data_IF_709700409797
#
_entry.id   IF_709700409797
#
_cell.length_a   1.000
_cell.length_b   1.000
_cell.length_c   1.000
_cell.angle_alpha   90.00
_cell.angle_beta   90.00
_cell.angle_gamma   90.00
#
_symmetry.space_group_name_H-M   'P 1'
#
loop_
_entity.id
_entity.type
_entity.pdbx_description
1 polymer ?
#
# COMPACT_ATOMS: atom_id res chain seq x y z
N UNK A 1 -32.71 -13.24 -14.65
CA UNK A 1 -31.91 -12.30 -14.78
C UNK A 1 -30.41 -12.70 -14.64
N UNK A 2 -29.12 -12.94 -15.60
CA UNK A 2 -27.80 -13.18 -15.66
C UNK A 2 -27.28 -12.52 -14.43
N UNK A 3 -26.81 -12.66 -13.65
CA UNK A 3 -25.87 -12.19 -12.47
C UNK A 3 -24.34 -12.40 -12.70
N UNK A 4 -23.93 -13.11 -13.20
CA UNK A 4 -22.79 -14.05 -13.93
C UNK A 4 -22.03 -12.79 -14.63
N UNK A 5 -21.32 -11.68 -13.47
CA UNK A 5 -20.66 -11.01 -14.61
C UNK A 5 -19.15 -11.15 -15.14
N UNK A 6 -18.31 -11.36 -15.81
CA UNK A 6 -17.37 -11.70 -16.38
C UNK A 6 -16.52 -11.64 -15.58
N UNK A 7 -16.36 -9.65 -14.89
CA UNK A 7 -14.85 -9.06 -14.42
C UNK A 7 -15.30 -9.62 -12.60
N UNK A 8 -16.60 -9.62 -12.49
CA UNK A 8 -16.30 -10.28 -11.35
C UNK A 8 -16.01 -11.73 -10.89
N UNK A 9 -15.94 -12.73 -11.78
CA UNK A 9 -15.83 -13.94 -12.27
C UNK A 9 -14.01 -14.05 -11.61
N UNK A 10 -13.62 -13.37 -12.41
CA UNK A 10 -12.19 -13.07 -11.96
C UNK A 10 -11.59 -12.23 -10.56
N UNK A 11 -12.42 -12.12 -9.74
CA UNK A 11 -12.45 -11.20 -8.57
C UNK A 11 -12.51 -12.93 -7.50
N UNK A 12 -11.36 -12.91 -6.80
CA UNK A 12 -11.24 -13.94 -5.78
C UNK A 12 -11.65 -12.98 -4.36
N UNK A 13 -13.14 -14.04 -3.77
CA UNK A 13 -13.37 -13.24 -2.36
C UNK A 13 -12.57 -12.37 -1.46
N UNK A 14 -13.10 -10.69 -1.18
CA UNK A 14 -12.12 -10.44 -0.48
C UNK A 14 -12.09 -11.31 0.60
N UNK A 15 -10.42 -11.22 0.87
CA UNK A 15 -9.80 -12.24 1.93
C UNK A 15 -10.35 -11.36 3.72
N UNK A 16 -10.44 -10.38 3.54
CA UNK A 16 -10.53 -9.48 4.59
C UNK A 16 -11.66 -9.52 5.30
N UNK A 17 -13.11 -9.64 4.26
CA UNK A 17 -14.59 -9.03 4.79
C UNK A 17 -14.27 -10.44 5.47
N UNK A 18 -14.13 -11.61 5.27
CA UNK A 18 -14.69 -12.40 6.91
C UNK A 18 -13.97 -12.00 8.45
N UNK A 19 -12.36 -11.60 8.11
CA UNK A 19 -11.70 -11.03 9.44
C UNK A 19 -12.43 -9.77 10.27
N UNK A 20 -12.89 -9.18 8.85
CA UNK A 20 -14.02 -7.49 9.27
C UNK A 20 -15.22 -8.05 10.20
N UNK A 21 -15.99 -9.05 9.63
CA UNK A 21 -16.75 -9.27 9.83
C UNK A 21 -17.11 -9.71 11.18
N UNK A 22 -15.81 -10.83 11.34
CA UNK A 22 -16.09 -10.83 12.88
C UNK A 22 -15.39 -10.01 13.51
N UNK A 23 -14.38 -8.90 13.42
CA UNK A 23 -13.97 -7.98 14.03
C UNK A 23 -15.13 -6.77 15.21
N UNK A 24 -16.18 -6.80 13.84
CA UNK A 24 -17.51 -6.37 14.02
C UNK A 24 -18.73 -6.74 14.99
N UNK A 25 -18.42 -7.72 14.81
CA UNK A 25 -19.30 -8.96 15.76
C UNK A 25 -18.74 -8.75 16.92
N UNK A 26 -17.59 -9.13 17.02
CA UNK A 26 -16.71 -8.69 18.50
C UNK A 26 -17.01 -8.06 19.36
N UNK A 27 -16.78 -6.31 18.53
CA UNK A 27 -17.15 -5.23 19.21
C UNK A 27 -18.58 -4.91 19.29
N UNK A 28 -19.39 -5.44 18.50
CA UNK A 28 -21.14 -4.76 19.16
C UNK A 28 -21.12 -5.94 20.48
N UNK A 29 -20.26 -7.43 20.36
CA UNK A 29 -20.26 -7.84 21.76
C UNK A 29 -19.99 -6.91 22.90
N UNK A 30 -19.45 -5.81 23.20
CA UNK A 30 -18.20 -5.48 23.63
C UNK A 30 -17.18 -5.89 24.38
N UNK A 31 -16.66 -6.65 22.84
CA UNK A 31 -15.00 -6.99 23.15
C UNK A 31 -14.24 -5.94 22.94
N UNK A 32 -12.98 -5.59 23.97
CA UNK A 32 -11.80 -4.31 23.12
C UNK A 32 -10.99 -4.70 22.20
N UNK A 33 -11.00 -4.55 20.83
CA UNK A 33 -10.13 -5.12 19.97
C UNK A 33 -9.31 -4.09 19.47
N UNK A 34 -8.17 -4.47 19.95
CA UNK A 34 -6.99 -3.88 19.40
C UNK A 34 -6.80 -4.12 17.71
N UNK A 35 -7.04 -3.02 16.73
CA UNK A 35 -6.99 -3.52 15.80
C UNK A 35 -5.51 -2.98 14.94
N UNK A 36 -4.90 -3.93 14.55
CA UNK A 36 -3.50 -3.37 13.53
C UNK A 36 -4.05 -4.16 12.29
N UNK A 37 -4.84 -4.58 12.05
CA UNK A 37 -5.53 -5.35 10.74
C UNK A 37 -5.42 -4.22 9.66
N UNK A 38 -6.45 -2.50 9.67
CA UNK A 38 -5.99 -2.08 8.83
C UNK A 38 -4.81 -0.58 8.86
N UNK A 39 -4.52 -0.93 7.72
CA UNK A 39 -3.18 0.46 7.59
C UNK A 39 -3.77 1.28 7.80
N UNK A 40 -4.84 2.02 8.32
CA UNK A 40 -5.05 3.56 8.10
C UNK A 40 -4.47 4.33 9.36
N UNK A 41 -3.93 5.43 8.79
CA UNK A 41 -3.57 6.24 9.49
C UNK A 41 -4.20 7.06 10.36
N UNK A 42 -4.06 6.87 11.93
CA UNK A 42 -4.66 7.24 13.19
C UNK A 42 -4.13 8.58 13.55
N UNK A 43 -3.08 9.26 13.25
CA UNK A 43 -2.74 10.89 13.66
C UNK A 43 -3.60 11.62 13.00
N UNK A 44 -3.49 13.00 13.15
CA UNK A 44 -4.47 13.78 12.86
C UNK A 44 -3.61 14.32 11.86
N UNK A 45 -4.45 14.99 10.67
CA UNK A 45 -3.72 15.86 9.76
C UNK A 45 -3.47 17.14 10.47
N UNK A 46 -2.08 17.58 9.77
CA UNK A 46 -1.60 18.67 10.85
C UNK A 46 -2.44 19.76 10.46
N UNK A 47 -2.48 20.63 11.47
CA UNK A 47 -3.50 22.16 11.73
C UNK A 47 -3.46 23.04 10.47
N UNK A 48 -1.95 23.24 10.00
CA UNK A 48 -2.20 24.43 8.83
C UNK A 48 -2.49 23.75 7.57
N UNK A 49 -2.62 22.55 7.36
CA UNK A 49 -3.42 21.72 6.35
C UNK A 49 -5.13 22.07 6.40
N UNK A 50 -5.38 21.53 7.58
CA UNK A 50 -6.78 22.04 7.77
C UNK A 50 -7.45 23.19 7.82
N UNK A 51 -6.61 24.14 8.09
CA UNK A 51 -6.59 25.26 7.95
C UNK A 51 -6.86 26.43 6.74
N UNK A 52 -6.06 25.50 5.97
CA UNK A 52 -6.17 25.98 4.38
C UNK A 52 -7.23 25.31 4.09
N UNK A 53 -7.95 24.27 4.56
CA UNK A 53 -8.98 23.63 3.94
C UNK A 53 -10.11 24.50 4.30
N UNK A 54 -10.11 25.03 5.28
CA UNK A 54 -11.18 25.68 6.20
C UNK A 54 -11.39 27.11 5.35
N UNK A 55 -10.25 27.88 5.02
CA UNK A 55 -9.99 29.14 4.62
C UNK A 55 -10.68 28.83 2.85
N UNK A 56 -10.26 27.79 2.31
CA UNK A 56 -10.63 27.43 0.58
C UNK A 56 -11.81 27.25 0.92
N UNK A 57 -12.65 26.82 1.35
CA UNK A 57 -13.96 26.24 1.16
C UNK A 57 -15.32 27.22 1.18
N UNK A 58 -14.73 28.66 1.69
CA UNK A 58 -15.08 29.11 2.40
C UNK A 58 -15.47 30.05 0.47
N UNK A 59 -14.85 29.81 0.20
CA UNK A 59 -14.72 30.93 -1.06
C UNK A 59 -15.93 30.11 -2.79
N UNK A 60 -17.06 30.30 -2.19
CA UNK A 60 -18.05 29.59 -3.52
C UNK A 60 -17.51 29.67 -4.36
N UNK A 61 -15.92 29.92 -5.45
CA UNK A 61 -15.33 29.65 -6.70
C UNK A 61 -14.63 28.10 -6.56
N UNK A 62 -14.51 27.54 -5.36
CA UNK A 62 -14.37 26.65 -5.09
C UNK A 62 -14.77 25.44 -5.15
N UNK A 63 -16.33 25.81 -5.50
CA UNK A 63 -17.60 24.55 -5.30
C UNK A 63 -17.54 23.92 -6.54
N UNK A 64 -17.39 24.43 -8.03
CA UNK A 64 -16.98 23.82 -8.75
C UNK A 64 -16.51 22.99 -9.69
N UNK A 65 -16.99 22.32 -10.62
CA UNK A 65 -15.93 20.99 -10.96
C UNK A 65 -14.87 22.17 -11.62
N UNK A 66 -13.79 20.60 -10.65
CA UNK A 66 -12.00 21.20 -11.02
C UNK A 66 -11.32 20.52 -12.42
N UNK A 67 -10.45 20.25 -12.62
CA UNK A 67 -9.98 19.49 -13.78
C UNK A 67 -9.15 18.22 -13.48
N UNK A 68 -10.10 17.45 -14.09
CA UNK A 68 -8.75 16.11 -13.86
C UNK A 68 -7.84 15.48 -13.75
N UNK A 69 -6.83 16.37 -14.35
CA UNK A 69 -5.37 16.57 -14.30
C UNK A 69 -4.97 17.27 -13.31
N UNK A 70 -5.56 17.80 -11.88
CA UNK A 70 -5.56 18.83 -11.11
C UNK A 70 -4.86 20.37 -11.01
N UNK A 71 -5.27 21.07 -10.17
CA UNK A 71 -5.06 22.49 -10.50
C UNK A 71 -3.82 22.12 -10.82
N UNK A 72 -2.89 23.75 -11.30
CA UNK A 72 -1.49 24.18 -11.94
C UNK A 72 -1.04 24.27 -10.72
N UNK A 73 -1.21 24.95 -9.42
CA UNK A 73 -0.62 25.15 -8.43
C UNK A 73 -0.18 23.34 -7.43
N UNK A 74 -1.48 22.89 -7.76
CA UNK A 74 -0.88 21.46 -7.29
C UNK A 74 0.14 20.90 -7.92
N UNK A 75 0.08 20.59 -8.98
CA UNK A 75 1.18 20.04 -10.09
C UNK A 75 3.09 20.62 -9.78
N UNK A 76 2.74 21.70 -9.84
CA UNK A 76 3.93 22.87 -9.89
C UNK A 76 4.37 22.36 -8.34
N UNK A 77 3.63 22.24 -6.91
CA UNK A 77 3.71 21.48 -5.62
C UNK A 77 4.62 20.53 -5.51
N UNK A 78 3.77 19.53 -6.30
CA UNK A 78 4.95 18.36 -6.43
C UNK A 78 5.90 18.03 -7.34
N UNK A 79 6.03 19.37 -8.25
CA UNK A 79 7.03 19.10 -9.35
C UNK A 79 8.14 19.55 -8.13
N UNK A 80 8.10 20.80 -7.19
CA UNK A 80 8.94 21.24 -6.27
C UNK A 80 9.23 20.29 -5.09
N UNK A 81 8.70 19.28 -4.65
CA UNK A 81 8.60 18.07 -3.68
C UNK A 81 9.84 17.13 -4.35
N UNK A 82 9.61 16.68 -5.64
CA UNK A 82 9.99 15.57 -6.41
C UNK A 82 11.67 16.49 -6.64
N UNK A 83 11.85 17.78 -7.01
CA UNK A 83 12.93 18.50 -6.70
C UNK A 83 13.54 18.69 -5.60
N UNK A 84 13.07 18.72 -4.37
CA UNK A 84 13.66 19.03 -3.47
C UNK A 84 13.91 18.01 -2.72
N UNK A 85 13.16 16.79 -2.55
CA UNK A 85 13.48 15.44 -2.17
C UNK A 85 14.15 14.30 -2.56
N UNK A 86 14.06 14.50 -3.99
CA UNK A 86 14.77 13.46 -4.93
C UNK A 86 15.71 13.98 -5.96
N UNK A 87 15.89 15.02 -6.21
CA UNK A 87 16.72 16.28 -7.03
C UNK A 87 16.15 15.27 -8.48
N UNK A 88 14.82 15.65 -8.36
CA UNK A 88 14.19 15.14 -10.09
C UNK A 88 13.57 16.55 -10.44
N UNK A 89 13.87 17.00 -11.45
CA UNK A 89 13.19 17.74 -12.02
C UNK A 89 12.01 17.29 -13.38
N UNK A 90 10.87 17.71 -12.78
CA UNK A 90 9.67 16.81 -13.64
C UNK A 90 9.17 18.58 -14.26
N UNK A 91 8.13 18.30 -15.51
CA UNK A 91 7.85 18.93 -15.90
C UNK A 91 6.03 19.06 -15.61
N UNK A 92 5.58 20.22 -14.73
CA UNK A 92 4.03 19.94 -13.78
C UNK A 92 2.95 19.92 -15.06
N UNK A 93 3.52 20.02 -16.28
CA UNK A 93 2.59 20.36 -17.02
C UNK A 93 2.18 18.61 -18.34
N UNK A 94 3.48 18.11 -18.07
CA UNK A 94 3.61 16.68 -18.98
C UNK A 94 3.98 15.65 -18.42
N UNK A 95 4.23 16.04 -17.05
CA UNK A 95 5.48 14.70 -15.98
C UNK A 95 4.58 14.41 -14.59
N UNK A 96 3.12 15.24 -14.50
CA UNK A 96 2.89 14.95 -13.10
C UNK A 96 1.30 15.35 -13.68
N UNK A 97 0.37 14.83 -12.63
CA UNK A 97 -0.88 14.40 -12.93
C UNK A 97 -1.79 14.02 -11.55
N UNK A 98 -2.49 14.96 -10.59
CA UNK A 98 -3.22 14.65 -9.58
C UNK A 98 -4.14 13.75 -9.74
N UNK A 99 -4.01 12.77 -8.68
CA UNK A 99 -5.10 11.43 -8.53
C UNK A 99 -5.65 11.69 -7.26
N UNK A 100 -7.43 10.93 -7.55
CA UNK A 100 -8.13 10.93 -6.45
C UNK A 100 -7.39 9.18 -5.33
N UNK A 101 -6.43 9.84 -4.90
CA UNK A 101 -5.37 8.99 -4.35
C UNK A 101 -4.90 8.07 -5.51
N UNK A 102 -3.09 7.45 -4.93
CA UNK A 102 -2.38 6.71 -5.70
C UNK A 102 -3.44 5.06 -6.12
N UNK A 103 -4.12 5.31 -5.55
CA UNK A 103 -5.11 3.59 -5.78
C UNK A 103 -5.86 3.85 -7.14
N UNK A 104 -6.34 5.21 -6.95
CA UNK A 104 -7.21 5.46 -8.26
C UNK A 104 -6.12 5.59 -9.21
N UNK A 105 -5.25 6.27 -9.60
CA UNK A 105 -4.27 6.46 -10.22
C UNK A 105 -3.73 5.35 -11.15
N UNK A 106 -3.22 4.27 -10.29
CA UNK A 106 -3.15 2.71 -10.29
C UNK A 106 -4.03 2.53 -11.53
N UNK A 107 -5.37 2.38 -10.37
CA UNK A 107 -6.21 1.55 -11.57
C UNK A 107 -6.84 2.22 -13.08
N UNK A 108 -7.46 3.68 -12.86
CA UNK A 108 -7.14 4.08 -14.44
C UNK A 108 -6.05 4.23 -15.65
N UNK A 109 -4.40 4.17 -14.59
CA UNK A 109 -3.52 3.67 -15.89
C UNK A 109 -3.13 2.28 -16.03
N UNK A 110 -4.05 1.19 -15.52
CA UNK A 110 -4.05 0.13 -15.66
C UNK A 110 -5.15 -0.29 -16.92
N UNK A 111 -6.61 0.29 -16.71
CA UNK A 111 -7.40 0.47 -18.04
C UNK A 111 -6.69 1.30 -19.45
N UNK A 112 -5.67 2.21 -18.79
CA UNK A 112 -5.42 2.80 -20.36
C UNK A 112 -4.27 1.94 -21.11
N UNK A 113 -3.51 1.03 -20.41
CA UNK A 113 -2.47 0.78 -20.86
C UNK A 113 -2.84 -1.07 -21.17
N UNK A 114 -3.74 -1.54 -20.79
CA UNK A 114 -3.85 -3.45 -20.65
C UNK A 114 -5.35 -3.10 -21.19
N UNK A 115 -4.73 -4.25 -22.09
CA UNK A 115 -5.83 -4.86 -23.73
C UNK A 115 -6.01 -6.00 -22.96
N UNK A 116 -6.87 -7.26 -23.47
CA UNK A 116 -7.95 -8.35 -23.16
C UNK A 116 -6.44 -9.24 -23.26
N UNK A 117 -6.28 -10.34 -22.15
CA UNK A 117 -4.79 -10.66 -22.41
C UNK A 117 -3.76 -10.49 -22.01
N UNK A 118 -3.30 -8.62 -22.14
CA UNK A 118 -2.25 -8.75 -22.14
C UNK A 118 -1.21 -9.09 -20.67
N UNK A 119 -0.44 -9.16 -20.58
CA UNK A 119 0.47 -9.43 -19.20
C UNK A 119 0.80 -8.96 -18.19
N UNK A 120 0.86 -8.20 -17.04
CA UNK A 120 1.47 -7.70 -16.02
C UNK A 120 2.45 -8.65 -15.45
N UNK A 121 3.91 -8.48 -14.58
CA UNK A 121 4.13 -8.57 -14.00
C UNK A 121 3.87 -7.83 -12.45
N UNK A 122 4.16 -8.37 -11.22
CA UNK A 122 3.40 -8.09 -9.96
C UNK A 122 4.33 -8.90 -8.95
N UNK A 123 5.29 -8.42 -8.43
CA UNK A 123 5.41 -9.37 -7.05
C UNK A 123 4.78 -9.79 -6.37
N UNK A 124 4.79 -10.87 -5.44
CA UNK A 124 3.80 -11.54 -4.73
C UNK A 124 4.55 -12.08 -3.15
N UNK A 125 4.38 -11.79 -1.89
CA UNK A 125 2.79 -10.90 -1.66
C UNK A 125 3.28 -9.27 -2.42
N UNK A 126 1.87 -8.27 -2.20
CA UNK A 126 1.33 -7.16 -2.83
C UNK A 126 0.82 -6.60 -2.29
N UNK A 127 0.57 -5.57 -2.65
CA UNK A 127 -0.67 -4.89 -2.39
C UNK A 127 -1.96 -4.73 -3.10
N UNK A 128 -3.33 -5.51 -2.91
CA UNK A 128 -4.25 -5.75 -3.33
C UNK A 128 -4.66 -4.90 -5.30
N UNK A 129 -4.72 -4.03 -4.94
CA UNK A 129 -4.39 -2.79 -6.09
C UNK A 129 -3.55 -3.38 -7.95
N UNK A 130 -1.94 -3.76 -6.81
CA UNK A 130 -0.97 -3.60 -8.29
C UNK A 130 -1.57 -4.93 -8.90
N UNK A 131 -2.57 -6.36 -8.75
CA UNK A 131 -2.89 -7.29 -9.55
C UNK A 131 -4.27 -7.10 -10.14
N UNK A 132 -5.35 -6.38 -9.08
CA UNK A 132 -6.64 -6.91 -9.25
C UNK A 132 -7.10 -5.15 -9.94
N UNK A 133 -6.57 -4.25 -10.04
CA UNK A 133 -6.47 -3.43 -10.83
C UNK A 133 -6.16 -3.71 -12.51
N UNK A 134 -5.06 -4.51 -13.12
CA UNK A 134 -5.17 -5.10 -14.12
C UNK A 134 -6.02 -6.42 -14.59
N UNK A 135 -6.63 -7.07 -13.33
CA UNK A 135 -6.94 -7.95 -13.44
C UNK A 135 -8.93 -7.54 -14.08
N UNK A 136 -8.84 -6.48 -13.17
CA UNK A 136 -10.15 -5.19 -13.54
C UNK A 136 -10.55 -4.86 -15.12
N UNK A 137 -9.11 -4.58 -15.53
CA UNK A 137 -8.78 -4.30 -16.89
C UNK A 137 -8.81 -5.42 -17.76
N UNK A 138 -9.22 -6.53 -17.38
CA UNK A 138 -9.27 -7.92 -18.48
C UNK A 138 -7.31 -8.19 -18.33
N UNK A 139 -6.67 -7.65 -18.43
CA UNK A 139 -5.16 -8.24 -18.09
C UNK A 139 -4.70 -9.28 -17.21
N UNK A 140 -3.62 -10.29 -17.59
CA UNK A 140 -3.33 -11.62 -16.90
C UNK A 140 -2.51 -10.33 -16.17
N UNK A 141 -2.01 -11.53 -14.90
CA UNK A 141 -0.71 -11.32 -14.35
C UNK A 141 -0.23 -12.85 -14.03
N UNK A 142 1.32 -12.44 -13.92
CA UNK A 142 2.36 -13.25 -13.71
C UNK A 142 3.43 -12.50 -12.37
N UNK A 143 3.72 -14.09 -11.71
CA UNK A 143 4.10 -13.29 -10.32
C UNK A 143 5.43 -13.41 -10.42
N UNK A 144 6.32 -12.65 -9.57
CA UNK A 144 7.62 -12.17 -9.27
C UNK A 144 7.90 -12.42 -7.98
N UNK A 145 9.23 -12.67 -7.48
CA UNK A 145 9.78 -12.47 -6.08
C UNK A 145 9.42 -11.15 -5.48
N UNK A 146 9.70 -10.83 -4.12
CA UNK A 146 9.42 -9.21 -3.70
C UNK A 146 10.44 -8.84 -3.07
N UNK A 147 11.30 -9.38 -2.93
CA UNK A 147 12.80 -9.25 -2.55
C UNK A 147 13.75 -8.36 -3.76
N UNK A 148 14.01 -7.24 -3.35
CA UNK A 148 15.32 -6.38 -4.06
C UNK A 148 16.25 -6.79 -4.58
N UNK A 149 16.58 -8.05 -4.83
CA UNK A 149 17.63 -8.71 -5.38
C UNK A 149 18.12 -8.97 -6.77
N UNK A 150 18.78 -9.94 -6.52
CA UNK A 150 19.39 -10.59 -7.74
C UNK A 150 18.59 -11.92 -8.43
N UNK A 151 17.72 -12.57 -7.02
CA UNK A 151 16.80 -13.45 -7.76
C UNK A 151 15.62 -12.97 -8.44
N UNK A 152 15.26 -11.77 -7.73
CA UNK A 152 14.16 -10.73 -8.36
C UNK A 152 14.55 -10.57 -9.96
N UNK A 153 15.57 -10.20 -10.13
CA UNK A 153 16.45 -9.43 -12.10
C UNK A 153 16.22 -10.87 -12.30
N UNK A 154 16.63 -11.89 -12.15
CA UNK A 154 17.08 -13.28 -12.91
C UNK A 154 15.76 -13.93 -13.57
N UNK A 155 14.18 -13.73 -12.32
CA UNK A 155 12.87 -13.96 -12.37
C UNK A 155 12.40 -13.05 -13.19
N UNK A 156 12.46 -11.41 -13.23
CA UNK A 156 12.02 -11.13 -14.08
C UNK A 156 12.31 -11.14 -15.53
N UNK A 157 14.10 -11.21 -16.13
CA UNK A 157 14.22 -11.64 -17.36
C UNK A 157 13.66 -12.90 -17.67
N UNK A 158 13.39 -13.86 -16.67
CA UNK A 158 13.01 -15.44 -17.36
C UNK A 158 11.25 -15.13 -17.77
N UNK A 159 11.12 -14.25 -17.08
CA UNK A 159 9.48 -13.67 -17.33
C UNK A 159 9.01 -13.21 -18.40
N UNK A 160 9.98 -12.33 -19.14
CA UNK A 160 10.14 -11.25 -20.35
C UNK A 160 10.91 -12.25 -21.21
N UNK A 161 11.60 -13.13 -21.48
CA UNK A 161 11.62 -13.86 -22.42
C UNK A 161 11.31 -14.96 -22.76
N UNK A 162 10.52 -15.74 -21.81
CA UNK A 162 9.90 -17.21 -22.11
C UNK A 162 8.35 -16.89 -22.18
N UNK A 163 7.62 -15.76 -21.63
CA UNK A 163 5.71 -16.05 -21.52
C UNK A 163 5.66 -15.37 -22.90
N UNK A 164 4.49 -16.00 -23.27
CA UNK A 164 3.55 -15.22 -24.06
C UNK A 164 2.07 -15.10 -24.05
N UNK A 165 1.03 -14.10 -24.06
CA UNK A 165 2.34 -12.64 -24.75
C UNK A 165 3.44 -12.61 -23.90
N UNK A 166 4.18 -11.52 -24.71
CA UNK A 166 4.99 -10.89 -23.73
C UNK A 166 4.65 -9.93 -22.52
N UNK A 167 4.86 -9.65 -21.31
CA UNK A 167 4.49 -8.94 -20.61
C UNK A 167 4.46 -7.07 -20.87
N UNK A 168 3.72 -6.65 -20.91
CA UNK A 168 3.67 -5.12 -21.05
C UNK A 168 3.63 -4.61 -19.87
N UNK A 169 3.79 -4.86 -19.00
CA UNK A 169 4.06 -3.45 -17.80
C UNK A 169 4.72 -4.53 -16.42
N UNK A 170 5.44 -3.60 -15.45
CA UNK A 170 6.17 -4.05 -14.24
C UNK A 170 5.71 -3.55 -13.13
N UNK A 171 4.91 -4.05 -12.18
CA UNK A 171 4.83 -3.55 -10.56
C UNK A 171 5.72 -3.51 -9.70
N UNK A 172 6.27 -1.99 -9.39
CA UNK A 172 7.35 -2.54 -8.23
C UNK A 172 6.43 -1.58 -7.01
N UNK A 173 6.85 -2.00 -5.65
CA UNK A 173 6.30 -1.00 -4.20
C UNK A 173 7.85 -1.19 -3.42
N UNK A 174 7.68 -0.30 -3.56
CA UNK A 174 9.47 -0.20 -1.77
C UNK A 174 9.49 1.68 -1.69
N UNK A 175 8.82 1.34 -0.57
CA UNK A 175 8.67 0.92 0.54
C UNK A 175 8.03 0.03 0.26
N UNK A 176 7.77 -1.51 0.69
CA UNK A 176 6.65 -2.18 0.56
C UNK A 176 5.47 -2.63 1.52
N UNK A 177 4.22 -2.63 1.03
CA UNK A 177 3.26 -2.98 1.51
C UNK A 177 2.75 -4.55 0.74
N UNK A 178 2.80 -5.60 1.44
CA UNK A 178 2.73 -5.60 2.92
C UNK A 178 4.07 -5.99 3.89
N UNK A 179 5.39 -6.11 2.95
CA UNK A 179 6.56 -6.85 3.54
C UNK A 179 7.55 -5.84 4.16
N UNK A 180 7.39 -4.39 3.89
CA UNK A 180 7.77 -3.20 4.69
C UNK A 180 9.60 -3.18 4.02
N UNK A 181 9.58 -4.56 2.80
CA UNK A 181 10.97 -3.81 2.01
C UNK A 181 11.39 -3.08 1.63
N UNK A 182 12.38 -2.63 1.57
CA UNK A 182 12.86 -1.33 0.48
C UNK A 182 13.93 -2.05 -0.48
N UNK A 183 13.61 -0.81 -1.84
CA UNK A 183 14.85 -0.83 -2.56
C UNK A 183 15.86 -0.15 -2.41
N UNK A 184 16.97 -0.24 -3.60
CA UNK A 184 18.01 0.99 -3.31
C UNK A 184 18.13 1.49 -4.97
N UNK A 185 19.19 2.36 -5.15
CA UNK A 185 19.25 3.29 -6.40
C UNK A 185 19.98 2.03 -7.41
N UNK A 186 20.95 1.13 -6.82
CA UNK A 186 21.46 -0.06 -7.70
C UNK A 186 20.27 -0.70 -8.09
N UNK A 187 19.52 -1.37 -7.32
CA UNK A 187 18.42 -2.23 -8.01
C UNK A 187 17.14 -1.59 -8.61
N UNK A 188 17.43 -0.29 -8.58
CA UNK A 188 16.52 0.17 -9.90
C UNK A 188 17.23 0.80 -10.70
N UNK A 189 18.57 0.92 -10.76
CA UNK A 189 19.29 1.44 -11.87
C UNK A 189 19.54 0.23 -13.09
N UNK A 190 19.42 -1.29 -12.20
CA UNK A 190 19.48 -2.38 -13.06
C UNK A 190 17.68 -3.07 -13.73
N UNK A 191 16.96 -2.46 -12.94
CA UNK A 191 15.24 -2.59 -13.58
C UNK A 191 15.12 -1.77 -14.44
N UNK A 192 15.49 -0.14 -14.51
CA UNK A 192 15.33 0.77 -15.46
C UNK A 192 16.28 0.34 -16.62
N UNK A 193 17.66 -0.20 -16.66
CA UNK A 193 18.24 -0.66 -17.77
C UNK A 193 17.07 -1.71 -18.11
N UNK A 194 17.03 -2.93 -18.10
CA UNK A 194 16.34 -3.57 -18.14
C UNK A 194 14.82 -3.41 -18.60
N UNK A 195 14.31 -2.87 -18.71
CA UNK A 195 12.78 -2.36 -18.62
C UNK A 195 13.02 -1.71 -20.09
N UNK A 196 14.08 -0.72 -20.14
CA UNK A 196 14.15 0.11 -21.20
C UNK A 196 14.63 -0.75 -22.72
N UNK A 197 15.46 -1.54 -22.19
CA UNK A 197 15.97 -2.85 -23.56
C UNK A 197 14.77 -3.44 -23.89
N UNK A 198 14.24 -3.55 -23.01
CA UNK A 198 12.62 -4.59 -23.25
C UNK A 198 11.05 -3.82 -23.50
N UNK A 199 11.30 -3.11 -23.90
CA UNK A 199 10.19 -1.92 -23.87
C UNK A 199 8.66 -2.38 -22.88
N UNK A 200 9.66 -2.38 -21.37
CA UNK A 200 8.54 -2.54 -20.50
C UNK A 200 8.24 -1.40 -20.08
N UNK A 201 7.02 -0.96 -19.79
CA UNK A 201 6.37 0.04 -18.69
C UNK A 201 7.14 -0.35 -16.98
N UNK A 202 7.08 0.44 -16.35
CA UNK A 202 7.37 0.19 -14.98
C UNK A 202 6.33 1.16 -14.00
N UNK A 203 5.70 0.77 -13.15
CA UNK A 203 4.86 0.98 -12.39
C UNK A 203 5.19 1.25 -10.91
N UNK A 204 5.74 2.26 -10.48
CA UNK A 204 6.51 1.94 -9.00
C UNK A 204 5.18 2.79 -8.29
N UNK A 205 4.92 1.96 -7.15
CA UNK A 205 3.87 2.92 -6.33
C UNK A 205 4.79 3.33 -4.66
N UNK A 206 4.87 4.44 -4.16
CA UNK A 206 5.87 5.05 -3.77
C UNK A 206 5.21 5.57 -2.31
N UNK A 207 4.08 4.91 -2.01
CA UNK A 207 3.07 5.55 -1.13
C UNK A 207 3.86 6.32 0.39
N UNK A 208 4.90 5.21 0.63
CA UNK A 208 5.79 5.29 2.18
C UNK A 208 6.76 5.93 1.87
N UNK A 209 7.01 6.74 1.12
CA UNK A 209 8.27 7.41 0.71
C UNK A 209 8.82 8.45 2.00
N UNK A 210 7.87 9.12 3.02
CA UNK A 210 8.13 9.53 4.17
C UNK A 210 8.42 8.96 5.24
N UNK A 211 7.71 7.42 5.09
CA UNK A 211 7.59 6.37 6.74
C UNK A 211 8.84 5.53 6.40
N UNK A 212 9.86 6.29 7.13
CA UNK A 212 11.52 5.14 6.96
C UNK A 212 11.93 5.35 8.33
N UNK A 213 12.59 5.06 8.65
CA UNK A 213 13.39 4.94 10.22
C UNK A 213 15.33 4.51 10.06
N UNK A 214 15.74 4.78 11.32
CA UNK A 214 17.34 5.12 10.98
C UNK A 214 18.01 5.41 10.00
N UNK A 215 17.30 6.99 9.42
CA UNK A 215 18.04 7.80 8.79
C UNK A 215 18.50 7.21 6.90
N UNK A 216 17.51 6.34 6.91
CA UNK A 216 17.46 5.60 5.66
C UNK A 216 16.54 6.32 4.71
N UNK A 217 16.27 7.23 4.08
CA UNK A 217 15.21 7.57 3.27
C UNK A 217 15.24 6.84 1.95
N UNK A 218 14.03 6.14 1.61
CA UNK A 218 13.75 5.41 0.46
C UNK A 218 14.27 6.51 -1.12
N UNK A 219 14.47 5.70 -1.90
CA UNK A 219 14.75 6.66 -3.16
C UNK A 219 13.45 6.35 -4.23
N UNK A 220 13.67 7.70 -5.10
CA UNK A 220 12.25 7.22 -6.32
C UNK A 220 13.24 6.53 -7.45
N UNK A 221 12.09 6.13 -8.02
CA UNK A 221 12.93 5.17 -9.38
C UNK A 221 12.95 5.86 -10.34
N UNK A 222 12.14 7.50 -9.99
CA UNK A 222 12.86 8.69 -11.13
C UNK A 222 14.07 9.05 -10.85
N UNK A 223 14.71 9.38 -10.01
CA UNK A 223 16.27 9.08 -9.84
C UNK A 223 17.07 8.63 -10.87
N UNK A 224 17.38 7.84 -11.42
CA UNK A 224 17.83 7.21 -12.19
C UNK A 224 17.37 7.32 -13.30
N UNK A 225 18.77 7.57 -14.38
CA UNK A 225 18.96 8.10 -15.61
C UNK A 225 17.99 7.09 -17.06
N UNK A 226 17.10 8.16 -17.22
CA UNK A 226 16.57 7.16 -18.51
C UNK A 226 15.16 6.66 -17.54
N UNK A 227 14.90 6.70 -16.15
CA UNK A 227 13.70 6.33 -15.88
C UNK A 227 12.08 6.52 -16.41
N UNK A 228 12.35 8.42 -16.79
CA UNK A 228 11.16 8.63 -17.29
C UNK A 228 10.75 8.16 -18.62
N UNK A 229 11.75 7.76 -19.13
CA UNK A 229 11.38 6.58 -20.79
C UNK A 229 10.11 5.77 -20.32
N UNK A 230 10.16 4.93 -19.61
CA UNK A 230 9.50 3.82 -18.82
C UNK A 230 8.82 4.08 -17.78
N UNK A 231 8.92 4.90 -16.76
CA UNK A 231 8.29 4.70 -15.75
C UNK A 231 7.44 6.05 -15.48
N UNK A 232 6.25 5.69 -14.61
CA UNK A 232 5.38 6.01 -13.59
C UNK A 232 5.25 5.76 -12.48
N UNK A 233 5.70 6.92 -11.53
CA UNK A 233 5.68 6.63 -10.33
C UNK A 233 4.52 7.42 -9.22
N UNK A 234 3.74 6.49 -8.30
CA UNK A 234 2.34 7.24 -7.73
C UNK A 234 2.72 7.36 -6.03
N UNK A 235 2.61 8.50 -5.71
CA UNK A 235 3.03 8.89 -4.49
C UNK A 235 1.87 9.61 -3.86
N UNK A 236 1.40 9.69 -2.58
CA UNK A 236 0.36 9.57 -1.64
C UNK A 236 0.20 10.68 -0.76
N UNK A 237 -0.18 11.28 -0.02
CA UNK A 237 -0.33 12.51 1.13
C UNK A 237 -0.89 11.14 2.05
N UNK A 238 -1.74 10.64 1.64
CA UNK A 238 -2.43 9.82 3.03
C UNK A 238 -1.93 9.28 3.99
N UNK A 239 -0.20 8.62 3.53
CA UNK A 239 0.74 8.65 4.64
C UNK A 239 1.63 9.57 5.42
N UNK A 240 2.10 10.72 4.07
CA UNK A 240 3.01 11.45 4.75
C UNK A 240 2.16 12.51 5.59
N UNK A 241 0.78 13.22 5.60
CA UNK A 241 0.26 13.82 6.27
C UNK A 241 -0.93 13.06 6.97
N UNK A 242 -1.36 12.19 6.91
CA UNK A 242 -2.10 12.12 7.87
C UNK A 242 -3.18 12.08 7.16
N UNK A 243 -3.46 12.16 5.48
CA UNK A 243 -4.85 12.64 4.79
C UNK A 243 -5.41 11.27 4.02
N UNK A 244 -5.22 10.31 4.49
CA UNK A 244 -6.22 9.50 3.77
C UNK A 244 -7.75 9.20 3.35
N UNK A 245 -8.77 9.97 4.12
CA UNK A 245 -10.13 10.14 3.96
C UNK A 245 -9.53 11.17 2.62
N UNK A 246 -8.86 11.78 2.55
CA UNK A 246 -9.02 13.35 1.97
C UNK A 246 -8.74 12.45 0.54
N UNK A 247 -8.52 11.79 0.06
CA UNK A 247 -7.78 10.88 -1.10
C UNK A 247 -7.37 11.97 -2.39
N UNK A 248 -6.20 11.98 -1.76
CA UNK A 248 -5.15 12.99 -2.68
C UNK A 248 -4.08 11.82 -2.94
N UNK A 249 -3.98 11.99 -4.28
CA UNK A 249 -2.35 11.14 -4.89
C UNK A 249 -1.87 12.02 -5.64
N UNK A 250 -0.88 11.34 -6.34
CA UNK A 250 -0.22 11.89 -7.90
C UNK A 250 0.18 10.63 -8.38
N UNK A 251 0.42 10.67 -9.71
CA UNK A 251 1.71 10.03 -10.85
C UNK A 251 2.59 11.34 -11.38
N UNK A 252 3.49 10.69 -11.25
CA UNK A 252 4.50 11.52 -11.93
C UNK A 252 5.91 10.43 -13.03
N UNK A 253 6.08 11.14 -13.90
CA UNK A 253 7.41 10.40 -14.54
C UNK A 253 6.86 10.62 -15.67
N UNK A 254 6.55 9.27 -16.95
CA UNK A 254 6.76 9.20 -18.00
C UNK A 254 5.51 10.10 -19.07
N UNK A 255 5.51 11.14 -19.69
CA UNK A 255 4.38 12.27 -20.62
C UNK A 255 3.91 11.33 -20.90
N UNK A 256 3.37 10.13 -22.00
CA UNK A 256 2.99 9.51 -22.65
C UNK A 256 1.99 8.99 -21.67
N UNK A 257 2.44 8.01 -20.55
CA UNK A 257 1.57 7.16 -20.18
C UNK A 257 1.07 8.11 -18.72
N UNK A 258 1.81 9.14 -18.70
CA UNK A 258 1.17 10.58 -17.39
C UNK A 258 -0.41 11.10 -18.54
N UNK A 259 -0.40 11.38 -20.12
CA UNK A 259 -0.73 11.54 -21.20
C UNK A 259 -2.14 10.62 -21.14
N UNK A 260 -1.85 9.51 -20.98
CA UNK A 260 -2.81 8.09 -20.95
C UNK A 260 -3.77 8.02 -19.88
N UNK A 261 -3.06 8.17 -18.72
CA UNK A 261 -3.86 8.62 -17.60
C UNK A 261 -5.16 9.80 -17.67
N UNK A 262 -4.57 10.88 -18.12
CA UNK A 262 -5.11 12.23 -18.18
C UNK A 262 -6.26 11.74 -19.00
N UNK A 263 -6.13 11.11 -20.38
CA UNK A 263 -7.02 10.64 -21.21
C UNK A 263 -7.80 10.20 -20.39
N UNK A 264 -7.96 8.63 -19.76
CA UNK A 264 -8.71 8.20 -19.37
C UNK A 264 -9.63 9.02 -17.63
N UNK A 265 -8.85 9.64 -16.85
CA UNK A 265 -9.56 10.36 -16.04
C UNK A 265 -10.36 11.29 -16.68
N UNK A 266 -9.86 11.77 -17.98
CA UNK A 266 -10.74 13.06 -18.42
C UNK A 266 -12.52 12.59 -18.74
N UNK A 267 -12.67 11.15 -19.18
CA UNK A 267 -14.06 10.49 -19.35
C UNK A 267 -14.81 9.86 -17.81
N UNK A 268 -13.80 9.60 -16.68
CA UNK A 268 -14.36 9.32 -15.77
C UNK A 268 -14.41 10.21 -14.37
N UNK A 269 -14.02 11.07 -14.30
CA UNK A 269 -13.67 12.47 -13.31
C UNK A 269 -13.68 13.86 -13.36
N UNK A 270 -13.57 14.80 -12.83
CA UNK A 270 -13.17 16.17 -13.21
C UNK A 270 -12.54 16.50 -11.80
N UNK A 271 -11.86 15.80 -11.59
CA UNK A 271 -10.63 15.74 -10.50
C UNK A 271 -11.12 15.46 -8.91
N UNK A 272 -10.31 15.84 -7.76
CA UNK A 272 -10.37 15.77 -6.60
C UNK A 272 -11.23 17.56 -6.64
N UNK A 273 -11.79 17.64 -5.73
CA UNK A 273 -12.48 18.05 -5.16
C UNK A 273 -11.55 19.82 -5.03
N UNK A 274 -11.47 21.06 -5.27
CA UNK A 274 -10.42 22.03 -5.18
C UNK A 274 -10.04 22.51 -4.14
N UNK A 275 -10.49 22.55 -2.99
CA UNK A 275 -10.17 22.73 -1.56
C UNK A 275 -9.44 21.98 -0.78
N UNK A 276 -9.42 20.64 -1.11
CA UNK A 276 -8.42 19.31 -0.90
C UNK A 276 -6.97 19.65 -1.40
N UNK A 277 -7.49 20.00 -3.28
CA UNK A 277 -6.32 20.40 -3.85
C UNK A 277 -4.92 21.41 -3.43
N UNK A 278 -5.74 22.28 -2.91
CA UNK A 278 -5.35 23.78 -2.27
C UNK A 278 -4.63 23.84 -1.02
N UNK A 279 -5.38 22.76 -0.02
CA UNK A 279 -4.75 22.25 1.10
C UNK A 279 -3.38 21.37 1.01
N UNK A 280 -3.51 20.38 0.06
CA UNK A 280 -2.06 19.38 -0.58
C UNK A 280 -1.16 20.44 -1.28
N UNK A 281 -1.58 21.23 -1.49
CA UNK A 281 -0.58 21.98 -2.28
C UNK A 281 0.09 23.12 -1.21
N UNK A 282 -0.49 23.27 -0.24
CA UNK A 282 -0.26 24.04 1.31
C UNK A 282 0.68 22.98 1.79
N UNK A 283 -0.02 21.50 1.97
CA UNK A 283 0.85 20.66 2.46
C UNK A 283 2.07 20.29 2.08
N UNK A 284 2.80 20.65 0.62
CA UNK A 284 3.98 20.43 0.15
C UNK A 284 4.89 21.17 0.23
N UNK A 285 4.20 22.65 0.59
CA UNK A 285 5.11 23.91 0.25
C UNK A 285 5.13 24.42 1.68
N UNK A 286 4.37 24.18 2.59
CA UNK A 286 4.57 24.42 3.72
C UNK A 286 5.64 23.82 4.89
N UNK A 287 5.72 23.99 5.87
CA UNK A 287 6.50 23.45 7.55
C UNK A 287 6.49 22.01 7.17
N UNK A 288 7.74 20.96 7.24
CA UNK A 288 8.16 19.48 6.76
C UNK A 288 8.17 19.05 8.47
N UNK A 289 7.85 19.62 9.36
CA UNK A 289 8.16 19.14 10.96
C UNK A 289 7.48 18.64 11.42
N UNK A 290 6.24 18.44 10.65
CA UNK A 290 5.01 17.28 11.08
C UNK A 290 5.24 16.47 10.38
N UNK A 291 6.05 15.82 9.07
CA UNK A 291 6.83 14.87 8.72
C UNK A 291 7.34 14.08 9.33
N UNK A 292 9.02 14.76 10.17
CA UNK A 292 9.66 13.82 10.75
C UNK A 292 8.77 14.00 12.41
N UNK A 293 7.81 14.08 12.82
CA UNK A 293 6.67 14.24 14.41
C UNK A 293 6.38 12.99 13.61
N UNK A 294 5.78 13.00 12.83
CA UNK A 294 5.01 11.63 12.91
C UNK A 294 5.57 10.36 12.14
N UNK A 295 6.76 10.58 11.50
CA UNK A 295 8.42 9.51 11.30
C UNK A 295 8.91 8.86 13.23
N UNK A 296 9.03 9.86 13.47
CA UNK A 296 9.25 9.97 15.19
C UNK A 296 7.98 8.77 15.86
N UNK A 297 6.48 9.20 15.75
CA UNK A 297 5.54 8.67 16.27
C UNK A 297 6.28 6.96 15.93
N UNK A 298 5.97 6.59 14.55
CA UNK A 298 5.86 5.49 13.73
C UNK A 298 7.18 4.77 14.19
N UNK A 299 8.04 5.43 14.14
CA UNK A 299 9.64 4.69 15.14
C UNK A 299 9.33 3.69 16.53
N UNK A 300 9.12 4.84 17.06
CA UNK A 300 8.47 4.57 18.65
C UNK A 300 7.22 3.26 18.83
N UNK A 301 6.66 3.77 17.81
CA UNK A 301 5.49 2.19 17.88
C UNK A 301 6.30 1.08 17.37
N UNK A 302 6.65 1.22 16.16
CA UNK A 302 7.85 0.08 15.72
C UNK A 302 8.75 -0.92 16.83
N UNK A 303 9.71 -0.19 17.63
CA UNK A 303 10.14 -0.10 18.70
C UNK A 303 9.42 -0.90 19.95
N UNK A 304 8.20 -0.26 20.63
CA UNK A 304 7.55 -1.18 21.54
C UNK A 304 6.70 -2.50 20.61
N UNK A 305 6.54 -2.21 19.58
CA UNK A 305 5.92 -3.64 18.90
C UNK A 305 6.87 -4.47 18.83
N UNK A 306 7.99 -4.46 17.89
CA UNK A 306 8.82 -4.97 18.30
C UNK A 306 8.97 -6.10 19.38
N UNK A 307 9.92 -5.00 20.17
CA UNK A 307 10.44 -5.39 21.74
C UNK A 307 9.44 -5.99 22.20
N UNK A 308 8.01 -5.86 22.54
CA UNK A 308 6.76 -6.52 22.70
C UNK A 308 6.81 -7.69 22.23
N UNK A 309 6.45 -7.97 20.76
CA UNK A 309 6.49 -9.77 20.35
C UNK A 309 7.40 -10.79 20.64
N UNK A 310 8.86 -9.91 20.32
CA UNK A 310 10.31 -10.84 21.23
C UNK A 310 9.87 -10.80 22.50
N UNK A 311 9.55 -10.20 23.14
CA UNK A 311 8.97 -11.02 24.69
C UNK A 311 7.70 -12.10 24.67
N UNK A 312 6.97 -11.69 24.20
CA UNK A 312 5.97 -12.93 23.39
C UNK A 312 6.61 -14.02 23.16
N UNK A 313 7.63 -14.44 22.87
CA UNK A 313 8.48 -15.54 21.94
C UNK A 313 8.20 -15.48 20.45
N UNK A 314 7.85 -14.17 19.88
CA UNK A 314 7.30 -14.00 18.25
C UNK A 314 8.32 -13.05 18.09
N UNK A 315 9.52 -13.68 17.47
CA UNK A 315 10.70 -12.94 16.77
C UNK A 315 9.66 -12.60 15.46
N UNK A 316 10.55 -11.16 14.75
CA UNK A 316 9.55 -10.50 13.96
C UNK A 316 10.82 -9.63 13.20
N UNK A 317 10.90 -9.87 12.02
CA UNK A 317 11.84 -8.46 11.32
C UNK A 317 11.38 -6.96 11.91
N UNK A 318 12.46 -6.32 11.66
CA UNK A 318 12.21 -4.88 12.36
C UNK A 318 12.57 -4.43 11.00
N UNK A 319 11.19 -3.59 10.17
CA UNK A 319 11.39 -3.09 9.17
C UNK A 319 12.00 -1.64 9.36
N UNK A 320 12.73 -1.32 8.21
CA UNK A 320 13.72 0.27 8.05
C UNK A 320 12.83 1.07 7.16
N UNK A 321 11.51 1.11 6.78
CA UNK A 321 10.42 1.71 6.54
C UNK A 321 9.44 1.06 6.51
N UNK A 322 8.06 1.98 5.91
CA UNK A 322 6.88 1.50 5.67
C UNK A 322 5.83 1.52 7.27
N UNK A 323 4.15 1.69 7.69
CA UNK A 323 4.08 1.85 8.66
C UNK A 323 3.93 0.38 8.86
N UNK A 324 3.94 -0.68 8.62
CA UNK A 324 4.05 -2.41 8.94
C UNK A 324 5.06 -3.05 9.45
N UNK A 325 4.83 -4.68 10.40
CA UNK A 325 5.76 -5.40 10.20
C UNK A 325 4.89 -6.50 9.35
N UNK A 326 5.68 -7.28 8.76
CA UNK A 326 5.63 -8.54 7.85
C UNK A 326 6.23 -9.79 8.73
N UNK A 327 4.71 -10.46 9.69
CA UNK A 327 5.41 -11.19 10.38
C UNK A 327 5.25 -12.68 10.28
N UNK A 328 5.97 -13.66 10.43
CA UNK A 328 6.12 -14.85 9.98
C UNK A 328 5.13 -15.03 10.88
N UNK A 329 4.03 -16.23 10.66
CA UNK A 329 3.83 -17.19 11.89
C UNK A 329 4.21 -18.37 12.52
N UNK A 330 4.19 -17.86 14.19
CA UNK A 330 4.94 -18.79 14.84
C UNK A 330 5.01 -20.10 14.86
N UNK A 331 6.01 -20.84 14.85
CA UNK A 331 5.69 -22.23 15.98
C UNK A 331 4.87 -22.40 17.20
N UNK A 332 4.09 -23.20 17.14
CA UNK A 332 3.74 -24.27 16.28
C UNK A 332 2.77 -24.31 15.54
N UNK A 333 2.21 -22.65 15.16
CA UNK A 333 1.43 -22.25 14.29
C UNK A 333 0.99 -22.13 13.32
N UNK A 334 2.03 -22.34 12.21
CA UNK A 334 2.74 -22.43 10.94
C UNK A 334 1.95 -23.26 9.86
N UNK A 335 1.32 -24.52 10.50
CA UNK A 335 0.69 -24.64 9.43
C UNK A 335 -1.18 -24.54 9.36
N UNK A 336 -1.14 -23.87 10.15
CA UNK A 336 -3.05 -22.84 10.30
C UNK A 336 -2.95 -22.14 9.26
N UNK A 337 -2.34 -21.64 8.68
CA UNK A 337 -1.83 -20.70 7.29
C UNK A 337 -2.75 -18.87 8.22
N UNK A 338 -2.49 -18.42 7.25
CA UNK A 338 -2.94 -16.62 8.07
C UNK A 338 -4.15 -16.53 8.36
N UNK A 339 -5.22 -16.62 7.27
CA UNK A 339 -6.48 -16.66 7.90
C UNK A 339 -6.74 -17.09 9.18
N UNK A 340 -6.39 -18.67 9.47
CA UNK A 340 -7.15 -18.96 10.41
C UNK A 340 -5.80 -18.16 11.85
N UNK A 341 -5.18 -18.33 12.01
CA UNK A 341 -3.80 -17.74 12.93
C UNK A 341 -4.33 -16.76 12.75
N UNK A 342 -5.15 -15.48 12.05
CA UNK A 342 -5.82 -14.05 12.12
C UNK A 342 -6.70 -14.12 13.07
N UNK A 343 -8.13 -15.30 12.80
CA UNK A 343 -9.14 -15.16 14.17
C UNK A 343 -8.67 -16.01 14.57
N UNK A 344 -7.89 -16.64 15.19
CA UNK A 344 -7.26 -17.10 16.06
C UNK A 344 -6.73 -16.06 17.71
N UNK A 345 -6.19 -15.29 16.61
CA UNK A 345 -5.48 -13.86 17.35
C UNK A 345 -6.57 -12.93 17.71
N UNK A 346 -7.80 -13.13 16.90
CA UNK A 346 -8.98 -11.79 17.04
C UNK A 346 -9.71 -12.55 18.28
N UNK A 347 -10.08 -13.53 17.91
CA UNK A 347 -10.93 -14.44 19.19
C UNK A 347 -10.45 -14.52 20.54
N UNK A 348 -8.72 -14.70 21.20
CA UNK A 348 -7.98 -15.32 22.19
C UNK A 348 -7.54 -14.63 22.61
N UNK A 349 -6.70 -12.83 21.79
CA UNK A 349 -6.33 -12.48 22.29
C UNK A 349 -6.87 -11.07 22.12
N UNK A 350 -7.99 -10.80 21.63
CA UNK A 350 -8.68 -9.26 20.70
C UNK A 350 -7.97 -8.55 20.07
N UNK A 351 -7.14 -9.34 19.33
CA UNK A 351 -6.01 -8.37 18.55
C UNK A 351 -6.34 -8.86 17.11
N UNK A 352 -6.67 -7.96 16.40
CA UNK A 352 -6.87 -8.02 14.58
C UNK A 352 -5.93 -7.76 13.99
N UNK A 353 -5.65 -8.27 13.02
CA UNK A 353 -4.34 -8.39 12.44
C UNK A 353 -4.52 -8.69 10.63
N UNK A 354 -3.80 -8.47 9.72
CA UNK A 354 -4.15 -8.44 7.94
C UNK A 354 -3.84 -10.01 7.68
N UNK A 355 -4.01 -11.04 7.47
CA UNK A 355 -3.72 -12.39 6.68
C UNK A 355 -3.06 -11.87 5.63
N UNK A 356 -2.05 -12.55 5.98
CA UNK A 356 -1.07 -12.46 4.42
C UNK A 356 -1.48 -13.10 3.16
N UNK A 357 -2.53 -14.11 3.17
CA UNK A 357 -2.90 -14.79 1.68
C UNK A 357 -3.55 -13.46 1.37
N UNK A 358 -4.55 -12.41 2.07
CA UNK A 358 -5.08 -10.69 1.52
C UNK A 358 -3.90 -10.34 0.57
N UNK A 359 -2.70 -10.83 0.53
CA UNK A 359 -2.13 -9.89 -0.44
C UNK A 359 -1.57 -11.17 -1.41
N UNK A 360 -1.60 -11.98 -1.69
CA UNK A 360 -1.11 -13.35 -2.74
C UNK A 360 -0.62 -14.62 -2.00
N UNK A 361 -0.86 -15.39 -3.04
CA UNK A 361 -1.14 -16.90 -1.85
C UNK A 361 0.85 -16.89 -1.30
N UNK A 362 1.69 -16.31 -1.89
CA UNK A 362 3.11 -16.59 -0.90
C UNK A 362 2.78 -15.33 0.13
N UNK A 363 2.58 -14.59 0.65
CA UNK A 363 1.80 -14.43 1.88
C UNK A 363 1.42 -15.10 2.99
N UNK A 364 0.57 -16.50 2.85
CA UNK A 364 -0.28 -17.09 3.68
C UNK A 364 0.48 -17.57 4.89
N UNK A 365 2.20 -17.76 4.61
CA UNK A 365 2.90 -17.78 5.92
C UNK A 365 2.61 -16.68 6.84
N UNK A 366 2.47 -15.68 6.62
CA UNK A 366 2.46 -14.56 7.55
C UNK A 366 0.88 -13.92 7.38
N UNK A 367 1.12 -12.72 8.74
CA UNK A 367 0.77 -12.01 9.18
C UNK A 367 0.80 -10.42 8.87
N UNK A 368 0.34 -9.45 8.55
CA UNK A 368 0.68 -8.48 8.36
C UNK A 368 0.21 -6.90 9.51
N UNK A 369 0.98 -6.48 10.30
CA UNK A 369 0.49 -5.77 11.34
C UNK A 369 0.80 -4.37 11.25
N UNK A 370 0.06 -3.13 11.30
CA UNK A 370 -0.01 -1.98 11.08
C UNK A 370 0.66 -1.20 12.59
N UNK A 371 1.06 -0.77 12.09
CA UNK A 371 1.72 0.73 13.55
C UNK A 371 0.61 1.65 13.71
N UNK A 372 -0.64 1.46 13.63
CA UNK A 372 -1.74 2.12 14.08
C UNK A 372 -2.72 2.60 15.26
N UNK A 373 -1.98 2.08 16.37
CA UNK A 373 -1.99 2.19 17.85
C UNK A 373 -0.91 2.41 18.57
N UNK A 374 -1.76 3.75 19.45
CA UNK A 374 -0.88 4.13 20.41
C UNK A 374 0.31 3.09 20.68
N UNK A 375 1.54 3.53 21.91
CA UNK A 375 2.18 2.28 22.49
C UNK A 375 1.55 2.24 23.63
N UNK A 376 0.90 2.39 24.50
CA UNK A 376 0.11 1.64 25.63
C UNK A 376 -0.92 0.69 25.17
N UNK A 377 -1.42 0.98 24.07
CA UNK A 377 -2.32 -0.01 23.05
C UNK A 377 -2.00 -1.14 22.67
N UNK A 378 -0.28 -0.88 21.85
CA UNK A 378 0.45 -2.14 21.21
C UNK A 378 1.04 -2.66 22.86
N UNK A 379 1.50 -2.44 24.21
CA UNK A 379 1.83 -2.61 25.43
C UNK A 379 0.74 -3.79 25.93
N UNK A 380 -0.67 -3.18 25.92
CA UNK A 380 -1.83 -4.58 25.84
C UNK A 380 -1.56 -5.37 25.49
N UNK A 381 -1.42 -5.27 23.78
CA UNK A 381 -1.81 -6.22 22.71
C UNK A 381 -0.48 -6.97 22.98
N UNK A 382 0.23 -6.54 23.19
CA UNK A 382 1.95 -7.87 23.07
C UNK A 382 1.40 -8.47 24.88
N UNK A 383 1.14 -8.33 25.75
CA UNK A 383 0.70 -9.18 27.18
C UNK A 383 -0.29 -9.95 26.85
N UNK A 384 -1.18 -9.79 25.89
CA UNK A 384 -2.58 -10.53 25.44
C UNK A 384 -2.04 -11.81 24.48
N UNK A 385 -0.91 -11.15 23.48
CA UNK A 385 -0.37 -12.15 23.27
C UNK A 385 0.67 -13.40 23.29
N UNK A 386 1.68 -12.75 24.42
CA UNK A 386 1.94 -13.32 25.22
C UNK A 386 1.73 -14.91 26.30
N UNK A 387 0.52 -13.79 27.09
CA UNK A 387 -0.65 -15.38 27.19
C UNK A 387 -0.83 -16.44 26.24
N UNK A 388 -1.30 -15.88 25.10
CA UNK A 388 -1.60 -16.68 24.21
C UNK A 388 -0.62 -17.42 24.10
N UNK A 389 0.67 -17.39 23.42
CA UNK A 389 1.54 -17.85 22.66
C UNK A 389 2.46 -18.65 23.93
N UNK A 390 2.31 -18.40 25.07
CA UNK A 390 2.76 -19.14 26.45
C UNK A 390 2.39 -20.78 26.36
N UNK A 391 1.13 -21.21 25.68
CA UNK A 391 0.57 -22.04 25.85
C UNK A 391 0.08 -22.39 24.46
N UNK A 392 0.68 -22.83 23.55
CA UNK A 392 0.31 -23.01 22.15
C UNK A 392 -0.54 -24.49 21.94
N UNK A 393 -0.61 -25.23 23.28
CA UNK A 393 -1.11 -26.47 22.66
C UNK A 393 -3.14 -26.11 23.11
N UNK A 394 -2.85 -25.55 24.40
CA UNK A 394 -4.49 -25.01 24.54
C UNK A 394 -5.18 -23.98 23.28
N UNK A 395 -4.18 -22.92 22.79
CA UNK A 395 -4.66 -22.23 21.90
C UNK A 395 -5.03 -22.73 20.88
N UNK A 396 -4.22 -24.09 20.39
CA UNK A 396 -4.71 -24.77 18.86
C UNK A 396 -5.86 -25.13 19.22
N UNK A 397 -5.97 -26.16 20.50
CA UNK A 397 -7.64 -26.99 20.93
C UNK A 397 -8.64 -26.16 20.80
N UNK A 398 -8.16 -25.17 20.94
CA UNK A 398 -9.28 -23.83 21.23
C UNK A 398 -10.04 -23.43 19.88
N UNK A 399 -8.35 -23.34 18.64
CA UNK A 399 -8.81 -22.92 17.42
C UNK A 399 -9.76 -24.30 16.28
N UNK A 400 -9.53 -25.72 17.34
CA UNK A 400 -10.08 -26.75 16.51
C UNK A 400 -11.53 -26.84 16.81
N UNK A 401 -11.55 -26.31 18.03
CA UNK A 401 -13.16 -26.36 18.75
C UNK A 401 -14.07 -25.71 17.65
N UNK A 402 -13.36 -24.39 18.08
CA UNK A 402 -14.35 -23.28 16.82
C UNK A 402 -14.29 -23.56 15.49
N UNK A 403 -13.50 -24.72 14.71
CA UNK A 403 -13.66 -24.22 13.71
C UNK A 403 -14.96 -25.82 13.44
N UNK A 404 -14.78 -26.73 14.16
CA UNK A 404 -16.01 -27.91 14.52
C UNK A 404 -17.30 -27.15 14.35
N UNK A 405 -17.56 -26.44 15.32
CA UNK A 405 -18.41 -25.89 16.07
C UNK A 405 -19.17 -24.97 14.66
N UNK A 406 -18.56 -24.20 13.53
CA UNK A 406 -18.57 -23.46 12.64
C UNK A 406 -19.36 -24.48 11.60
N UNK A 407 -18.96 -25.68 11.29
CA UNK A 407 -19.29 -26.62 10.21
C UNK A 407 -20.25 -27.29 10.71
N UNK A 408 -21.06 -27.40 11.98
CA UNK A 408 -21.94 -28.24 12.92
C UNK A 408 -23.21 -26.83 12.22
N UNK A 409 -22.91 -25.55 12.19
CA UNK A 409 -23.77 -24.41 12.21
C UNK A 409 -24.09 -24.41 10.75
N UNK A 410 -23.69 -24.70 10.07
CA UNK A 410 -24.04 -24.59 8.23
C UNK A 410 -24.48 -26.15 7.91
#
# INVERSE_FOLDING_TARGET
MNTDFHRIRRLPPYVFAEVNAMKAAARAAGADIIDFGMGNPDLPTPPHIVEKLVETVQDPRTHRYSNSRGIPGLRKALAGYYKTRFGVTLDPETEAIVTIGSKEGLANLAQAITGPGDMILVPNPSYPIHQFGFIIADGTVGYLPVEPDDAFLEALERAVLRSQPKPVALVLCYPSNPTALTADLEFYGKVVEFCRAHDLIVLSDLAYSEIYFDGNPPPSILQIPGAKEVAVEFTSLSKTYSMPGWRIGFAAGNPRLIAALARVKSYLDYGAFTPIQVAAAAALNGPQDCVEETRSIYRERRDVLVDGLKRAGWDVPVPSASMYIWAPIPEPFTSMGSVAFSKLLLKQAHVAVSPGLGFGENGDGHVRIALVENTQRIRQATRSLKQLLSDPEKALALAADAAQMSVAAK
#
